data_IF_560428268044
#
_entry.id   IF_560428268044
#
_cell.length_a   1.000
_cell.length_b   1.000
_cell.length_c   1.000
_cell.angle_alpha   90.00
_cell.angle_beta   90.00
_cell.angle_gamma   90.00
#
_symmetry.space_group_name_H-M   'P 1'
#
loop_
_entity.id
_entity.type
_entity.pdbx_description
1 polymer ?
#
# COMPACT_ATOMS: atom_id res chain seq x y z
N UNK A 1 -13.75 -44.87 17.63
CA UNK A 1 -12.16 -43.97 17.58
C UNK A 1 -12.26 -42.67 17.14
N UNK A 2 -13.21 -41.85 17.76
CA UNK A 2 -13.82 -40.20 17.24
C UNK A 2 -13.39 -39.37 18.34
N UNK A 3 -13.45 -38.35 17.86
CA UNK A 3 -13.22 -37.26 19.02
C UNK A 3 -11.41 -36.61 19.31
N UNK A 4 -11.34 -35.99 18.03
CA UNK A 4 -9.92 -35.18 18.49
C UNK A 4 -10.18 -34.24 17.13
N UNK A 5 -11.15 -33.43 16.73
CA UNK A 5 -10.92 -32.13 16.38
C UNK A 5 -11.87 -31.10 16.93
N UNK A 6 -11.76 -30.64 17.71
CA UNK A 6 -12.81 -29.70 18.24
C UNK A 6 -12.36 -28.02 18.12
N UNK A 7 -12.98 -27.21 17.14
CA UNK A 7 -13.53 -25.66 16.83
C UNK A 7 -12.13 -24.92 16.67
N UNK A 8 -11.44 -25.09 15.24
CA UNK A 8 -10.84 -24.19 14.77
C UNK A 8 -11.50 -22.84 14.44
N UNK A 9 -11.76 -22.02 16.05
CA UNK A 9 -11.98 -20.56 15.59
C UNK A 9 -11.00 -19.94 15.27
N UNK A 10 -10.58 -20.13 14.20
CA UNK A 10 -9.42 -18.79 13.81
C UNK A 10 -10.32 -17.45 13.65
N UNK A 11 -10.45 -16.84 15.03
CA UNK A 11 -10.66 -15.53 14.95
C UNK A 11 -10.03 -14.76 13.71
N UNK A 12 -10.85 -14.11 12.76
CA UNK A 12 -10.89 -13.50 11.39
C UNK A 12 -9.93 -12.57 11.72
N UNK A 13 -8.38 -12.79 11.55
CA UNK A 13 -7.70 -11.80 11.68
C UNK A 13 -6.94 -11.70 10.35
N UNK A 14 -6.68 -10.39 10.31
CA UNK A 14 -5.64 -9.69 9.28
C UNK A 14 -5.85 -9.65 7.88
N UNK A 15 -5.88 -8.80 6.94
CA UNK A 15 -4.97 -7.98 6.56
C UNK A 15 -5.46 -6.46 5.54
N UNK A 16 -6.32 -6.47 5.58
CA UNK A 16 -6.89 -4.80 5.01
C UNK A 16 -7.51 -3.59 6.04
N UNK A 17 -6.64 -2.39 6.21
CA UNK A 17 -7.13 -1.35 6.25
C UNK A 17 -8.36 -1.70 6.56
N UNK A 18 -9.42 -1.18 8.14
CA UNK A 18 -10.54 -0.76 8.12
C UNK A 18 -10.92 0.39 7.56
N UNK A 19 -10.84 0.30 6.23
CA UNK A 19 -12.11 1.46 6.23
C UNK A 19 -13.77 0.96 6.10
N UNK A 20 -13.95 1.21 7.17
CA UNK A 20 -15.80 1.68 7.89
C UNK A 20 -16.04 -0.21 7.38
N UNK A 21 -16.02 -0.63 8.45
CA UNK A 21 -17.64 -1.11 8.69
C UNK A 21 -18.80 -0.50 9.45
N UNK A 22 -19.82 -0.14 8.70
CA UNK A 22 -21.08 -0.27 9.50
C UNK A 22 -21.48 -0.74 9.97
N UNK A 23 -22.34 -0.88 11.17
CA UNK A 23 -23.13 -1.76 11.73
C UNK A 23 -24.58 -2.42 11.50
N UNK A 24 -24.15 -3.78 10.91
CA UNK A 24 -25.06 -4.76 10.71
C UNK A 24 -25.71 -4.79 11.95
N UNK A 25 -27.17 -4.71 12.46
CA UNK A 25 -27.52 -5.52 13.05
C UNK A 25 -27.99 -6.85 13.18
N UNK A 26 -27.06 -7.27 14.15
CA UNK A 26 -27.87 -8.90 14.08
C UNK A 26 -27.55 -9.44 15.44
N UNK A 27 -27.62 -10.28 16.14
CA UNK A 27 -27.24 -10.98 17.76
C UNK A 27 -26.35 -11.72 18.13
N UNK A 28 -26.12 -11.33 18.91
CA UNK A 28 -24.64 -12.29 20.07
C UNK A 28 -23.09 -12.19 19.40
N UNK A 29 -22.72 -11.37 19.99
CA UNK A 29 -20.92 -10.84 19.89
C UNK A 29 -21.37 -10.86 21.32
N UNK A 30 -21.41 -12.21 22.70
CA UNK A 30 -21.30 -11.69 23.93
C UNK A 30 -19.96 -11.02 24.74
N UNK A 31 -20.72 -9.56 24.89
CA UNK A 31 -19.64 -8.86 25.61
C UNK A 31 -18.14 -9.53 26.37
N UNK A 32 -17.11 -8.70 25.76
CA UNK A 32 -16.10 -8.17 26.18
C UNK A 32 -16.35 -6.99 27.31
N UNK A 33 -16.72 -6.80 28.07
CA UNK A 33 -16.68 -5.86 28.73
C UNK A 33 -15.70 -4.32 28.68
N UNK A 34 -16.09 -3.52 28.55
CA UNK A 34 -14.89 -2.10 28.64
C UNK A 34 -14.27 -2.11 29.72
N UNK A 35 -13.60 -3.02 30.69
CA UNK A 35 -12.90 -3.20 31.59
C UNK A 35 -11.50 -3.52 31.33
N UNK A 36 -11.42 -3.56 30.00
CA UNK A 36 -9.94 -4.22 29.57
C UNK A 36 -8.73 -3.54 28.74
N UNK A 37 -7.84 -2.54 29.60
CA UNK A 37 -6.98 -1.57 29.16
C UNK A 37 -8.11 0.04 28.79
N UNK A 38 -7.97 0.60 30.12
CA UNK A 38 -7.72 2.15 29.75
C UNK A 38 -6.51 2.49 29.14
N UNK A 39 -6.28 2.18 27.79
CA UNK A 39 -4.71 3.02 26.78
C UNK A 39 -5.21 4.28 27.13
N UNK A 40 -4.20 4.57 28.53
CA UNK A 40 -3.21 6.10 28.17
C UNK A 40 -2.75 5.87 26.83
N UNK A 41 -3.31 6.72 26.44
CA UNK A 41 -2.98 7.18 24.71
C UNK A 41 -1.66 7.39 24.86
N UNK A 42 -0.67 6.55 24.72
CA UNK A 42 0.77 6.60 24.39
C UNK A 42 0.80 7.27 23.27
N UNK A 43 2.05 8.60 23.24
CA UNK A 43 2.18 9.09 21.84
C UNK A 43 2.12 8.59 20.85
N UNK A 44 1.08 9.17 19.56
CA UNK A 44 1.74 7.86 18.29
C UNK A 44 2.98 8.21 17.84
N UNK A 45 3.46 6.96 17.44
CA UNK A 45 4.61 7.39 16.62
C UNK A 45 4.32 7.97 15.05
N UNK A 46 5.39 8.47 14.50
CA UNK A 46 5.36 8.98 12.92
C UNK A 46 6.68 7.93 12.42
N UNK A 47 7.48 7.76 11.10
CA UNK A 47 8.74 7.60 10.83
C UNK A 47 8.93 9.02 10.23
N UNK A 48 10.58 8.61 10.85
CA UNK A 48 11.53 9.99 10.28
C UNK A 48 12.20 10.02 9.09
N UNK A 49 12.40 10.57 8.21
CA UNK A 49 13.51 10.62 7.04
C UNK A 49 12.84 9.20 5.74
N UNK A 50 13.77 8.89 5.02
CA UNK A 50 13.37 8.05 3.77
C UNK A 50 13.49 6.43 4.18
N UNK A 51 12.55 5.73 3.85
CA UNK A 51 12.83 4.52 3.67
C UNK A 51 13.78 3.84 3.76
N UNK A 52 14.15 3.00 4.66
CA UNK A 52 15.22 2.15 4.73
C UNK A 52 15.48 0.78 3.91
N UNK A 53 14.37 0.01 3.68
CA UNK A 53 14.32 -0.72 2.88
C UNK A 53 14.80 -0.76 1.51
N UNK A 54 15.78 -0.90 1.21
CA UNK A 54 16.70 -0.65 -0.13
C UNK A 54 15.97 -1.92 -1.52
N UNK A 55 15.13 -1.51 -2.48
CA UNK A 55 14.68 -2.31 -3.30
C UNK A 55 16.20 -3.37 -4.22
N UNK A 56 16.00 -4.19 -5.05
CA UNK A 56 16.78 -4.78 -5.57
C UNK A 56 17.38 -3.80 -6.89
N UNK A 57 18.46 -3.80 -7.66
CA UNK A 57 18.89 -3.18 -8.41
C UNK A 57 17.79 -3.59 -9.89
N UNK A 58 17.10 -2.82 -10.39
CA UNK A 58 16.58 -3.09 -11.56
C UNK A 58 17.64 -2.91 -13.22
N UNK A 59 17.51 -3.98 -13.86
CA UNK A 59 18.11 -3.55 -15.29
C UNK A 59 17.52 -3.14 -15.74
N UNK A 60 18.24 -1.79 -16.69
CA UNK A 60 17.95 -0.75 -17.44
C UNK A 60 16.96 -1.20 -18.30
N UNK A 61 17.13 -2.24 -18.92
CA UNK A 61 16.49 -2.46 -20.18
C UNK A 61 14.70 -2.81 -19.26
N UNK A 62 14.86 -3.18 -18.22
CA UNK A 62 13.44 -3.27 -17.26
C UNK A 62 12.64 -2.05 -17.33
N UNK A 63 13.58 -1.35 -16.25
CA UNK A 63 13.11 -0.04 -16.19
C UNK A 63 12.64 1.02 -17.33
N UNK A 64 13.02 0.98 -18.48
CA UNK A 64 12.98 1.35 -19.95
C UNK A 64 11.44 1.14 -19.98
N UNK A 65 10.89 -0.05 -20.20
CA UNK A 65 10.01 -0.71 -20.24
C UNK A 65 9.01 0.17 -19.11
N UNK A 66 8.96 -0.02 -18.00
CA UNK A 66 8.01 0.44 -17.11
C UNK A 66 7.99 1.48 -16.86
N UNK A 67 9.05 2.69 -16.90
CA UNK A 67 9.01 3.77 -17.36
C UNK A 67 7.66 4.28 -18.34
N UNK A 68 7.97 3.87 -19.65
CA UNK A 68 7.07 3.63 -20.82
C UNK A 68 5.89 3.18 -20.53
N UNK A 69 5.28 2.61 -19.86
CA UNK A 69 4.50 1.71 -19.32
C UNK A 69 3.26 2.63 -18.29
N UNK A 70 3.78 2.75 -17.24
CA UNK A 70 3.61 4.42 -16.41
C UNK A 70 3.71 5.21 -17.04
N UNK A 71 3.77 6.06 -17.77
CA UNK A 71 3.76 7.45 -18.59
C UNK A 71 2.87 7.25 -19.61
N UNK A 72 2.61 6.58 -20.20
CA UNK A 72 2.07 6.28 -21.39
C UNK A 72 0.98 5.94 -21.81
N UNK A 73 0.00 5.44 -20.71
CA UNK A 73 -1.04 4.60 -20.55
C UNK A 73 -1.96 5.10 -18.90
N UNK A 74 -3.12 5.57 -19.09
CA UNK A 74 -4.09 5.38 -17.69
C UNK A 74 -4.28 4.43 -17.12
N UNK A 75 -4.64 4.31 -16.00
CA UNK A 75 -4.99 3.23 -15.38
C UNK A 75 -6.41 2.77 -15.88
N UNK A 76 -7.62 3.31 -16.72
CA UNK A 76 -8.29 3.21 -17.02
C UNK A 76 -8.29 2.58 -18.72
N UNK A 77 -6.97 2.71 -19.00
CA UNK A 77 -6.87 1.89 -20.53
C UNK A 77 -6.11 3.11 -21.16
N UNK A 78 -6.79 4.15 -21.38
CA UNK A 78 -6.39 4.81 -22.86
C UNK A 78 -4.95 5.41 -22.44
N UNK A 79 -4.53 5.51 -23.87
CA UNK A 79 -3.16 5.91 -24.23
C UNK A 79 -2.68 7.32 -24.16
N UNK A 80 -1.79 7.90 -23.30
CA UNK A 80 -1.41 9.46 -23.60
C UNK A 80 -0.49 8.94 -24.91
N UNK A 81 -0.84 10.13 -25.40
CA UNK A 81 0.01 10.19 -26.98
C UNK A 81 1.29 10.88 -26.79
N UNK A 82 1.30 11.95 -25.84
CA UNK A 82 2.73 12.10 -25.28
C UNK A 82 3.11 12.72 -23.86
N UNK A 83 4.58 12.31 -23.50
CA UNK A 83 5.01 12.84 -22.16
C UNK A 83 4.70 14.47 -21.67
N UNK A 84 4.06 14.33 -20.53
CA UNK A 84 3.71 15.58 -20.20
C UNK A 84 4.53 15.74 -18.31
N UNK A 85 5.19 16.62 -18.13
CA UNK A 85 5.29 16.94 -16.88
C UNK A 85 5.60 18.70 -16.59
N UNK A 86 5.34 18.89 -15.24
CA UNK A 86 6.07 20.18 -14.99
C UNK A 86 6.97 19.93 -15.47
N UNK A 87 8.10 21.94 -16.38
CA UNK A 87 8.99 22.36 -17.12
C UNK A 87 9.41 23.12 -16.38
N UNK A 88 9.37 23.76 -15.44
CA UNK A 88 9.42 24.53 -14.13
C UNK A 88 9.50 23.82 -12.65
N UNK A 89 9.82 24.93 -11.62
CA UNK A 89 9.81 25.23 -10.34
C UNK A 89 8.67 24.60 -10.00
N UNK A 90 7.84 23.62 -8.89
CA UNK A 90 6.81 23.04 -8.49
C UNK A 90 6.56 23.58 -7.10
N UNK A 91 6.11 24.62 -6.73
CA UNK A 91 5.60 25.36 -5.95
C UNK A 91 3.70 24.33 -5.53
N UNK A 92 4.07 23.83 -3.92
CA UNK A 92 2.96 22.94 -3.64
C UNK A 92 2.25 23.98 -2.76
N UNK A 93 1.27 24.11 -2.60
CA UNK A 93 0.55 24.66 -1.62
C UNK A 93 -0.49 23.74 -1.05
N UNK A 94 -1.08 23.89 0.14
CA UNK A 94 -2.35 22.95 1.02
C UNK A 94 -3.48 23.71 1.39
N UNK A 95 -4.49 23.24 0.73
CA UNK A 95 -5.62 23.95 0.77
C UNK A 95 -6.38 23.24 1.98
N UNK A 96 -7.53 23.59 3.07
CA UNK A 96 -8.05 22.87 3.88
C UNK A 96 -9.44 23.01 3.45
N UNK A 97 -10.43 22.65 3.40
CA UNK A 97 -11.68 22.27 2.55
C UNK A 97 -12.90 21.44 4.42
N UNK A 98 -13.18 22.73 4.75
CA UNK A 98 -14.28 22.24 5.57
C UNK A 98 -13.64 21.60 7.46
N UNK A 99 -13.04 21.61 7.44
CA UNK A 99 -11.78 20.68 7.92
C UNK A 99 -10.33 21.45 7.88
N UNK A 100 -9.65 21.59 9.38
CA UNK A 100 -8.26 22.00 9.45
C UNK A 100 -7.88 20.84 8.93
N UNK A 101 -6.27 20.79 8.09
CA UNK A 101 -5.56 19.72 7.54
C UNK A 101 -5.40 18.79 8.91
N UNK A 102 -5.39 17.58 8.38
CA UNK A 102 -4.57 16.38 9.31
C UNK A 102 -3.34 17.01 10.47
N UNK A 103 -3.32 16.28 11.14
CA UNK A 103 -2.03 16.97 12.23
C UNK A 103 -0.50 16.04 11.70
N UNK A 104 -0.88 15.27 10.86
CA UNK A 104 0.61 14.60 9.94
C UNK A 104 1.24 14.59 9.10
N UNK A 105 -0.17 15.94 7.91
CA UNK A 105 -0.08 16.14 6.85
C UNK A 105 1.24 17.15 6.11
N UNK A 106 1.47 17.93 7.07
CA UNK A 106 2.34 19.19 7.11
C UNK A 106 3.32 18.16 7.02
N UNK A 107 4.14 17.65 8.19
CA UNK A 107 5.72 16.90 8.16
C UNK A 107 5.62 15.80 6.76
N UNK A 108 4.39 15.17 6.91
CA UNK A 108 5.17 14.01 5.92
C UNK A 108 4.68 14.69 4.39
N UNK A 109 4.33 15.62 3.88
CA UNK A 109 4.34 16.76 3.17
C UNK A 109 5.79 16.94 2.59
N UNK A 110 6.28 17.79 4.42
CA UNK A 110 7.82 18.48 4.15
C UNK A 110 9.01 16.98 3.57
N UNK A 111 8.48 16.02 4.45
CA UNK A 111 9.69 15.06 4.24
C UNK A 111 9.70 14.19 2.63
N UNK A 112 8.28 14.35 2.40
CA UNK A 112 7.91 13.59 0.78
C UNK A 112 8.69 14.92 -0.10
N UNK A 113 8.35 16.07 -0.29
CA UNK A 113 8.99 16.79 -1.10
C UNK A 113 11.00 17.31 -1.16
N UNK A 114 11.33 16.97 -0.26
CA UNK A 114 12.96 16.53 0.60
C UNK A 114 13.17 15.40 -0.18
N UNK A 115 12.84 14.26 -0.02
CA UNK A 115 13.09 13.20 -0.99
C UNK A 115 12.96 13.38 -2.43
N UNK A 116 11.84 13.75 -3.20
CA UNK A 116 12.18 14.16 -4.43
C UNK A 116 12.85 14.96 -5.16
N UNK A 117 12.98 16.28 -4.16
CA UNK A 117 14.30 16.86 -4.37
C UNK A 117 16.04 16.26 -4.39
N UNK A 118 15.84 15.34 -3.10
CA UNK A 118 17.11 14.87 -3.48
C UNK A 118 17.46 13.45 -4.05
N UNK A 119 16.49 12.71 -3.99
CA UNK A 119 16.54 11.23 -4.47
C UNK A 119 15.90 11.22 -6.07
N UNK A 120 15.10 12.16 -6.64
CA UNK A 120 14.17 12.40 -8.15
C UNK A 120 15.08 13.85 -8.39
N UNK A 121 15.70 14.77 -7.60
CA UNK A 121 16.04 15.74 -8.83
C UNK A 121 15.20 16.61 -9.22
N UNK A 122 13.76 16.41 -8.88
CA UNK A 122 12.69 17.70 -9.18
C UNK A 122 12.51 18.49 -8.63
N UNK A 123 12.59 19.79 -8.90
CA UNK A 123 12.62 21.35 -8.03
C UNK A 123 10.89 21.38 -7.62
N UNK A 124 10.67 20.86 -6.64
CA UNK A 124 9.39 20.86 -5.87
C UNK A 124 9.67 21.60 -4.39
N UNK A 125 9.00 22.79 -3.92
CA UNK A 125 8.97 23.01 -2.63
C UNK A 125 7.51 23.67 -2.24
N UNK A 126 7.42 23.85 -1.06
CA UNK A 126 6.05 24.50 -0.46
C UNK A 126 6.34 26.36 -1.19
N UNK A 127 4.75 26.39 -0.86
CA UNK A 127 4.50 27.74 -1.49
C UNK A 127 4.98 28.93 -1.13
N UNK A 128 5.54 30.05 -1.48
CA UNK A 128 5.98 31.09 -0.29
C UNK A 128 4.25 32.06 -0.05
N UNK A 129 4.55 32.67 0.62
CA UNK A 129 3.18 33.15 1.12
C UNK A 129 2.81 34.21 -0.10
N UNK A 130 1.60 34.32 -0.68
CA UNK A 130 1.20 34.64 -1.89
C UNK A 130 1.13 34.38 -3.21
N UNK A 131 2.29 33.09 -3.13
CA UNK A 131 2.30 32.49 -4.13
C UNK A 131 1.59 31.55 -4.51
N UNK A 132 1.29 31.37 -5.56
CA UNK A 132 0.02 30.24 -5.93
C UNK A 132 1.09 28.85 -6.34
N UNK A 133 0.04 27.33 -5.91
CA UNK A 133 0.80 26.40 -6.13
C UNK A 133 0.69 26.27 -7.44
N UNK A 134 1.72 25.34 -8.27
CA UNK A 134 1.40 24.41 -9.32
C UNK A 134 0.59 23.25 -9.16
N UNK A 135 1.16 22.51 -7.79
CA UNK A 135 0.64 21.59 -7.18
C UNK A 135 -0.17 22.33 -5.71
N UNK A 136 -1.43 21.96 -5.81
CA UNK A 136 -2.54 21.89 -5.02
C UNK A 136 -3.22 21.08 -3.77
N UNK A 137 -2.93 20.67 -2.79
CA UNK A 137 -3.05 19.30 -1.95
C UNK A 137 -3.96 19.81 -1.06
N UNK A 138 -5.64 19.80 -1.77
CA UNK A 138 -6.42 19.67 -0.72
C UNK A 138 -7.50 18.32 0.41
N UNK A 139 -7.14 18.95 1.25
CA UNK A 139 -7.46 18.22 2.62
C UNK A 139 -9.07 18.18 3.02
N UNK A 140 -10.08 17.34 2.70
CA UNK A 140 -11.45 17.28 2.64
C UNK A 140 -12.28 15.84 3.28
N UNK A 141 -13.40 16.25 3.85
CA UNK A 141 -13.71 14.91 4.60
C UNK A 141 -14.20 13.66 3.35
N UNK A 142 -13.84 12.82 3.77
CA UNK A 142 -14.38 11.32 3.19
C UNK A 142 -15.30 11.44 2.10
N UNK A 143 -16.36 11.29 2.99
CA UNK A 143 -17.71 11.36 2.80
C UNK A 143 -17.70 12.47 1.48
N UNK A 144 -17.22 13.92 1.62
CA UNK A 144 -17.42 14.90 0.65
C UNK A 144 -16.39 15.03 -0.42
N UNK A 145 -15.42 13.95 -0.57
CA UNK A 145 -14.22 13.32 -1.29
C UNK A 145 -15.50 12.20 -2.13
N UNK A 146 -16.17 11.28 -1.75
CA UNK A 146 -16.50 9.59 -2.12
C UNK A 146 -18.00 10.49 -3.20
N UNK A 147 -19.04 11.36 -2.32
CA UNK A 147 -19.67 11.69 -3.21
C UNK A 147 -19.51 12.79 -4.60
N UNK A 148 -18.17 13.00 -5.05
CA UNK A 148 -18.08 13.33 -6.18
C UNK A 148 -16.75 12.17 -6.69
N UNK A 149 -15.80 11.54 -6.25
CA UNK A 149 -15.25 10.39 -6.93
C UNK A 149 -15.89 9.09 -6.50
N UNK A 150 -17.06 8.53 -6.49
CA UNK A 150 -17.73 7.44 -6.16
C UNK A 150 -16.67 6.54 -6.24
N UNK A 151 -16.04 5.41 -5.25
CA UNK A 151 -15.03 4.78 -5.05
C UNK A 151 -13.35 5.26 -4.75
N UNK A 152 -13.26 6.06 -5.01
CA UNK A 152 -12.06 6.93 -4.67
C UNK A 152 -11.44 6.91 -3.35
N UNK A 153 -10.41 6.63 -2.98
CA UNK A 153 -9.83 6.83 -1.49
C UNK A 153 -9.32 8.21 -1.78
N UNK A 154 -8.12 8.90 -2.24
CA UNK A 154 -7.98 9.68 -2.80
C UNK A 154 -7.62 9.96 -4.32
N UNK A 155 -7.52 11.36 -5.12
CA UNK A 155 -7.13 11.40 -6.53
C UNK A 155 -6.94 12.57 -6.86
N UNK A 156 -5.80 12.58 -7.73
CA UNK A 156 -4.94 13.52 -8.44
C UNK A 156 -5.70 14.30 -10.05
N UNK A 157 -5.92 15.52 -10.21
CA UNK A 157 -6.93 16.08 -11.18
C UNK A 157 -6.00 17.16 -11.92
N UNK A 158 -5.70 17.34 -13.13
CA UNK A 158 -5.27 18.22 -13.92
C UNK A 158 -5.39 19.12 -14.23
N UNK A 159 -5.13 20.90 -14.28
CA UNK A 159 -5.58 22.43 -14.85
C UNK A 159 -6.82 22.90 -13.85
N UNK A 160 -6.60 21.90 -12.42
CA UNK A 160 -7.79 22.63 -11.37
C UNK A 160 -6.71 23.48 -9.84
N UNK A 161 -7.13 24.20 -9.44
CA UNK A 161 -6.54 24.99 -8.51
C UNK A 161 -7.09 24.90 -6.50
N UNK A 162 -7.53 23.59 -7.06
CA UNK A 162 -8.26 23.59 -6.01
C UNK A 162 -9.81 22.80 -5.90
N UNK A 163 -10.22 22.58 -4.73
CA UNK A 163 -11.68 21.97 -4.66
C UNK A 163 -12.61 23.12 -4.89
N UNK A 164 -12.72 23.93 -4.68
CA UNK A 164 -13.49 25.07 -5.46
C UNK A 164 -13.54 25.02 -7.15
N UNK A 165 -12.63 25.37 -7.59
CA UNK A 165 -12.16 25.21 -9.16
C UNK A 165 -12.85 24.17 -9.38
N UNK A 166 -12.58 22.93 -9.06
CA UNK A 166 -12.57 21.54 -9.50
C UNK A 166 -14.45 21.14 -9.56
N UNK A 167 -14.96 21.93 -8.76
CA UNK A 167 -16.48 21.86 -8.85
C UNK A 167 -17.08 22.81 -10.08
N UNK A 168 -16.20 23.41 -10.05
CA UNK A 168 -16.91 24.39 -11.51
C UNK A 168 -16.25 23.59 -12.36
N UNK A 169 -15.50 22.78 -13.10
CA UNK A 169 -14.78 22.54 -14.01
C UNK A 169 -15.65 21.17 -14.70
N UNK A 170 -16.21 21.28 -15.99
CA UNK A 170 -16.66 20.49 -16.83
C UNK A 170 -14.98 19.39 -16.76
N UNK A 171 -15.93 18.26 -17.35
CA UNK A 171 -14.96 16.93 -16.92
C UNK A 171 -14.02 17.06 -18.34
N UNK A 172 -14.51 17.47 -19.27
CA UNK A 172 -13.17 17.49 -20.35
C UNK A 172 -11.99 18.43 -20.12
N UNK A 173 -12.38 19.33 -19.12
CA UNK A 173 -11.38 20.45 -18.54
C UNK A 173 -10.34 19.82 -17.55
N UNK A 174 -10.66 18.50 -17.45
CA UNK A 174 -9.41 17.91 -16.14
C UNK A 174 -8.74 16.33 -17.08
N UNK A 175 -9.47 16.03 -18.23
CA UNK A 175 -8.68 14.58 -18.78
C UNK A 175 -7.32 15.08 -19.05
N UNK A 176 -6.69 13.91 -18.45
CA UNK A 176 -4.80 13.59 -19.21
C UNK A 176 -4.94 13.70 -19.83
N UNK A 177 -5.43 12.85 -21.35
CA UNK A 177 -5.00 12.55 -22.31
C UNK A 177 -5.19 13.79 -23.03
N UNK A 178 -5.70 14.87 -22.61
CA UNK A 178 -5.32 16.29 -23.44
C UNK A 178 -4.31 17.22 -22.99
N UNK A 179 -3.52 16.66 -22.03
CA UNK A 179 -2.76 17.75 -21.78
C UNK A 179 -1.41 17.73 -22.72
N UNK A 180 -0.70 18.76 -22.78
CA UNK A 180 0.78 19.37 -23.79
C UNK A 180 1.33 19.19 -22.76
N UNK A 181 1.52 20.00 -21.55
CA UNK A 181 2.21 20.07 -20.50
C UNK A 181 1.53 20.52 -19.72
N UNK A 182 2.22 20.11 -18.23
CA UNK A 182 1.82 20.41 -16.48
C UNK A 182 2.05 21.44 -16.36
N UNK A 183 0.88 22.37 -16.09
CA UNK A 183 0.92 23.52 -15.30
C UNK A 183 0.12 23.92 -14.16
N UNK A 184 -0.46 23.07 -13.79
CA UNK A 184 -1.56 22.77 -12.54
C UNK A 184 -1.64 21.52 -12.48
N UNK A 185 -2.00 21.03 -11.57
CA UNK A 185 -2.92 19.90 -10.61
C UNK A 185 -3.47 20.02 -9.29
N UNK A 186 -4.33 19.63 -8.95
CA UNK A 186 -4.60 19.24 -6.98
C UNK A 186 -5.22 18.02 -7.46
N UNK A 187 -4.34 17.82 -5.73
CA UNK A 187 -4.62 16.55 -4.97
C UNK A 187 -5.78 16.55 -4.37
N UNK A 188 -6.53 15.08 -4.31
CA UNK A 188 -7.79 15.76 -2.64
C UNK A 188 -7.42 14.45 -2.16
N UNK A 189 -7.25 14.58 -1.10
CA UNK A 189 -6.91 13.62 0.39
C UNK A 189 -8.36 13.47 1.56
N UNK A 190 -8.27 12.52 1.89
CA UNK A 190 -9.22 12.57 2.96
C UNK A 190 -8.34 12.98 4.33
N UNK A 191 -9.47 13.84 4.97
CA UNK A 191 -8.79 14.63 5.93
C UNK A 191 -9.17 13.37 7.49
N UNK A 192 -10.19 12.62 7.21
CA UNK A 192 -10.35 12.21 8.21
C UNK A 192 -10.54 10.30 8.66
N UNK A 193 -8.92 10.30 7.96
CA UNK A 193 -8.61 8.57 8.26
C UNK A 193 -7.21 8.72 9.14
N UNK A 194 -6.89 7.58 8.80
CA UNK A 194 -5.57 7.08 9.91
C UNK A 194 -4.25 8.08 8.79
N UNK A 195 -3.57 8.45 9.62
CA UNK A 195 -2.18 9.34 9.20
C UNK A 195 -1.71 7.94 8.24
N UNK A 196 -1.52 6.58 8.48
CA UNK A 196 -0.82 5.95 7.53
C UNK A 196 -1.81 5.80 6.22
N UNK A 197 -3.19 5.62 5.95
CA UNK A 197 -4.04 6.24 4.88
C UNK A 197 -3.81 7.08 4.42
N UNK A 198 -3.58 8.32 4.96
CA UNK A 198 -3.52 9.69 4.27
C UNK A 198 -1.90 10.00 3.90
N UNK A 199 -1.32 9.07 4.39
CA UNK A 199 0.21 9.18 3.80
C UNK A 199 0.70 8.47 2.51
N UNK A 200 0.02 7.43 2.60
CA UNK A 200 -0.45 6.32 1.34
C UNK A 200 -0.50 7.35 -0.14
N UNK A 201 -1.61 7.96 0.52
CA UNK A 201 -2.42 8.77 -0.82
C UNK A 201 -1.94 10.08 -0.88
N UNK A 202 -0.83 10.49 -0.20
CA UNK A 202 0.12 11.83 -0.32
C UNK A 202 1.46 11.40 -1.19
N UNK A 203 1.65 10.38 -0.90
CA UNK A 203 2.72 9.91 -1.63
C UNK A 203 2.47 9.25 -3.60
N UNK A 204 1.21 8.58 -3.45
CA UNK A 204 0.63 8.07 -4.63
C UNK A 204 0.53 9.52 -5.63
N UNK A 205 -0.57 10.34 -5.01
CA UNK A 205 -1.37 11.13 -6.05
C UNK A 205 -0.15 12.23 -5.91
N UNK A 206 0.61 12.42 -5.43
CA UNK A 206 1.69 13.54 -5.46
C UNK A 206 2.31 13.11 -6.92
N UNK A 207 3.08 11.83 -6.82
CA UNK A 207 3.87 11.46 -7.48
C UNK A 207 3.04 11.01 -9.16
N UNK A 208 1.81 10.61 -9.04
CA UNK A 208 0.86 10.58 -9.82
C UNK A 208 0.73 12.23 -10.62
N UNK A 209 0.74 12.83 -9.69
CA UNK A 209 0.27 14.29 -10.61
C UNK A 209 1.86 14.85 -11.01
N UNK A 210 2.93 14.60 -11.05
CA UNK A 210 4.02 14.44 -11.38
C UNK A 210 5.00 13.92 -12.58
N UNK A 211 3.94 13.03 -12.83
CA UNK A 211 4.24 12.31 -14.37
C UNK A 211 3.64 10.63 -14.60
N UNK A 212 3.99 9.57 -13.96
CA UNK A 212 3.20 8.45 -14.10
C UNK A 212 1.69 8.37 -13.56
N UNK A 213 0.87 7.99 -14.46
CA UNK A 213 -0.82 8.07 -14.20
C UNK A 213 -1.12 6.64 -14.34
N UNK A 214 -0.35 5.39 -14.17
CA UNK A 214 -0.60 3.99 -14.94
C UNK A 214 -0.28 3.69 -13.17
N UNK A 215 -1.20 2.31 -12.98
CA UNK A 215 -0.60 1.42 -11.87
C UNK A 215 -0.51 -0.33 -12.79
N UNK A 216 0.47 -0.69 -12.42
CA UNK A 216 0.55 -1.86 -12.31
C UNK A 216 1.38 -2.75 -11.75
N UNK A 217 0.27 -4.21 -11.61
CA UNK A 217 0.84 -5.06 -10.71
C UNK A 217 1.85 -6.19 -10.65
N UNK A 218 2.79 -5.94 -12.16
CA UNK A 218 3.55 -6.62 -12.14
C UNK A 218 4.67 -5.82 -11.94
N UNK A 219 4.89 -4.76 -11.04
CA UNK A 219 5.97 -3.63 -10.46
C UNK A 219 5.97 -4.11 -8.98
N UNK A 220 6.25 -5.03 -8.06
CA UNK A 220 6.21 -5.58 -7.23
C UNK A 220 7.33 -4.24 -5.91
N UNK A 221 7.19 -3.56 -6.36
CA UNK A 221 8.31 -2.78 -5.90
C UNK A 221 7.81 -1.15 -5.43
N UNK A 222 6.64 -0.91 -6.13
CA UNK A 222 6.37 0.49 -6.16
C UNK A 222 5.31 0.84 -6.00
N UNK A 223 4.66 2.00 -5.20
CA UNK A 223 3.76 2.78 -5.26
C UNK A 223 3.01 2.51 -6.51
N UNK A 224 3.06 2.56 -7.04
CA UNK A 224 2.15 2.02 -8.92
C UNK A 224 1.90 1.00 -8.92
N UNK A 225 1.93 0.14 -7.67
CA UNK A 225 0.95 -1.39 -8.32
C UNK A 225 -0.24 -1.47 -7.20
N UNK A 226 -1.05 -2.24 -7.90
CA UNK A 226 -2.42 -1.88 -6.94
C UNK A 226 -2.97 -2.98 -5.89
N UNK A 227 -1.71 -3.58 -5.69
CA UNK A 227 -1.61 -4.58 -4.00
C UNK A 227 -1.40 -3.90 -2.70
N UNK A 228 -1.26 -2.16 -3.00
CA UNK A 228 -1.49 -1.48 -1.76
C UNK A 228 -0.19 -2.22 -0.71
N UNK A 229 0.85 -3.44 -1.88
CA UNK A 229 1.94 -3.59 -0.37
C UNK A 229 2.85 -2.48 0.00
N UNK A 230 3.50 -1.47 -1.24
CA UNK A 230 4.59 -0.03 -0.60
C UNK A 230 3.11 1.02 -0.17
N UNK A 231 3.59 1.62 1.01
CA UNK A 231 3.04 3.10 1.50
C UNK A 231 3.49 4.42 0.86
N UNK A 232 4.77 4.08 0.61
CA UNK A 232 5.72 5.62 0.40
C UNK A 232 6.43 4.94 -0.86
N UNK A 233 6.96 5.87 -1.88
CA UNK A 233 7.29 5.49 -2.83
C UNK A 233 9.15 5.11 -2.38
N UNK A 234 9.24 4.43 -3.58
CA UNK A 234 10.37 3.38 -2.89
C UNK A 234 11.85 3.95 -4.08
N UNK A 235 13.09 2.99 -3.91
CA UNK A 235 13.91 3.56 -4.52
C UNK A 235 13.48 3.30 -6.23
N UNK A 236 12.76 2.67 -6.45
CA UNK A 236 12.57 2.59 -7.90
C UNK A 236 11.19 3.15 -8.21
N UNK A 237 10.46 3.97 -7.44
CA UNK A 237 9.51 5.12 -7.80
C UNK A 237 10.17 6.75 -8.12
N UNK A 238 11.05 6.65 -7.22
CA UNK A 238 12.10 7.74 -7.45
C UNK A 238 12.86 7.87 -8.39
N UNK A 239 13.69 6.50 -9.08
CA UNK A 239 14.43 6.59 -10.38
C UNK A 239 13.43 6.65 -11.49
N UNK A 240 12.00 6.28 -11.41
CA UNK A 240 11.40 6.62 -12.47
C UNK A 240 10.56 7.75 -12.84
N UNK A 241 10.81 8.94 -11.84
CA UNK A 241 10.95 9.93 -11.41
C UNK A 241 11.60 10.94 -11.83
N UNK A 242 13.10 10.44 -11.54
CA UNK A 242 14.14 11.05 -12.23
C UNK A 242 14.57 11.02 -13.41
N UNK A 243 14.01 9.67 -13.94
CA UNK A 243 13.77 9.44 -15.51
C UNK A 243 13.42 10.84 -16.47
N UNK A 244 11.88 10.95 -15.64
CA UNK A 244 10.97 11.56 -16.20
C UNK A 244 11.56 13.06 -16.68
N UNK A 245 11.74 13.22 -15.65
CA UNK A 245 12.51 14.60 -14.55
C UNK A 245 13.93 15.02 -15.42
N UNK A 246 14.54 14.09 -16.11
CA UNK A 246 15.72 14.17 -17.15
C UNK A 246 15.65 15.39 -18.45
N UNK A 247 16.95 16.20 -18.03
CA UNK A 247 17.40 17.32 -19.52
C UNK A 247 17.13 16.92 -20.53
N UNK A 248 17.02 16.04 -20.72
CA UNK A 248 17.60 15.27 -22.33
C UNK A 248 15.96 14.96 -22.40
N UNK A 249 14.69 14.79 -21.45
CA UNK A 249 13.07 14.50 -21.69
C UNK A 249 12.53 15.85 -21.30
N UNK A 250 11.17 16.45 -22.51
CA UNK A 250 10.46 17.30 -22.08
C UNK A 250 8.95 16.83 -22.64
N UNK A 251 8.10 17.56 -21.90
CA UNK A 251 6.71 17.31 -22.06
C UNK A 251 6.52 18.17 -24.05
N UNK A 252 5.21 17.23 -24.46
CA UNK A 252 5.47 17.09 -25.70
C UNK A 252 5.79 16.17 -26.65
N UNK A 253 6.40 15.29 -26.21
CA UNK A 253 7.53 14.28 -27.13
C UNK A 253 6.43 13.03 -26.83
N UNK A 254 6.45 12.33 -28.11
CA UNK A 254 6.17 11.34 -28.47
C UNK A 254 6.35 9.78 -27.92
N UNK A 255 5.64 8.52 -27.28
CA UNK A 255 6.33 7.32 -26.55
C UNK A 255 7.76 7.08 -27.06
N UNK A 256 7.67 7.49 -28.59
CA UNK A 256 9.16 6.74 -29.55
C UNK A 256 10.06 7.65 -28.82
N UNK A 257 10.07 9.27 -28.64
CA UNK A 257 11.02 10.15 -28.71
C UNK A 257 11.39 10.11 -26.85
N UNK A 258 11.01 9.34 -26.14
CA UNK A 258 11.18 9.03 -24.61
C UNK A 258 11.66 8.06 -25.01
N UNK A 259 11.56 6.94 -25.63
CA UNK A 259 11.92 5.38 -25.49
C UNK A 259 13.45 5.71 -26.22
N UNK A 260 13.87 6.43 -27.26
CA UNK A 260 15.12 6.48 -27.51
C UNK A 260 16.06 6.91 -26.64
N UNK A 261 16.30 8.15 -26.10
CA UNK A 261 17.57 8.53 -25.06
C UNK A 261 17.71 7.62 -23.93
N UNK A 262 16.16 6.80 -23.54
CA UNK A 262 15.81 6.52 -22.05
C UNK A 262 17.06 5.06 -21.81
N UNK A 263 17.50 4.55 -22.61
CA UNK A 263 18.93 3.87 -22.39
C UNK A 263 20.20 4.59 -21.73
N UNK A 264 21.01 5.66 -22.50
CA UNK A 264 22.00 6.61 -22.07
C UNK A 264 21.02 7.31 -21.18
N UNK A 265 20.33 7.43 -20.71
CA UNK A 265 19.45 8.24 -19.54
C UNK A 265 19.35 7.49 -18.21
N UNK A 266 19.47 6.11 -18.76
CA UNK A 266 19.41 5.30 -17.31
C UNK A 266 20.77 4.34 -17.10
N UNK A 267 21.69 4.53 -18.29
CA UNK A 267 22.85 4.62 -17.58
C UNK A 267 23.56 5.74 -16.82
N UNK A 268 23.30 6.70 -17.28
CA UNK A 268 23.90 7.86 -16.04
C UNK A 268 22.89 8.03 -14.60
N UNK A 269 21.93 7.65 -14.40
CA UNK A 269 21.29 7.09 -13.30
C UNK A 269 20.88 6.46 -12.53
N UNK A 270 21.01 4.68 -13.13
CA UNK A 270 20.89 3.71 -12.69
C UNK A 270 22.55 2.86 -13.23
N UNK A 271 23.57 3.56 -13.28
CA UNK A 271 24.80 2.38 -13.51
C UNK A 271 24.67 1.05 -13.26
N UNK A 272 24.52 0.96 -11.93
CA UNK A 272 24.12 -0.53 -11.40
C UNK A 272 23.49 -1.46 -12.25
N UNK A 273 22.51 -1.28 -13.04
CA UNK A 273 21.46 -1.07 -13.75
C UNK A 273 22.17 -1.87 -15.24
N UNK A 274 23.25 -1.88 -15.85
CA UNK A 274 24.20 -2.32 -16.62
C UNK A 274 23.98 -4.09 -16.79
N UNK A 275 22.98 -4.48 -16.56
CA UNK A 275 22.60 -6.07 -16.49
C UNK A 275 22.02 -6.37 -17.13
N UNK A 276 22.18 -7.90 -17.78
CA UNK A 276 21.01 -9.18 -18.52
C UNK A 276 19.74 -8.24 -17.77
N UNK A 277 19.03 -8.02 -18.71
CA UNK A 277 17.78 -8.00 -18.69
C UNK A 277 17.18 -9.19 -18.65
N UNK A 278 16.25 -9.18 -17.80
CA UNK A 278 14.88 -10.10 -17.42
C UNK A 278 13.93 -10.22 -18.53
N UNK A 279 13.24 -11.45 -19.44
CA UNK A 279 12.15 -11.37 -20.22
C UNK A 279 11.33 -10.39 -19.95
N UNK A 280 10.47 -9.46 -20.82
CA UNK A 280 9.39 -8.73 -19.59
C UNK A 280 7.95 -9.29 -19.89
N UNK A 281 7.82 -9.02 -18.28
CA UNK A 281 7.07 -9.94 -17.56
C UNK A 281 5.14 -9.41 -18.55
N UNK A 282 4.48 -9.70 -18.62
CA UNK A 282 3.13 -9.60 -19.68
C UNK A 282 2.30 -8.71 -18.66
N UNK A 283 1.37 -7.83 -19.24
CA UNK A 283 0.57 -7.30 -18.25
C UNK A 283 -0.17 -8.27 -18.24
N UNK A 284 -1.30 -7.71 -16.66
CA UNK A 284 -2.32 -8.65 -16.45
C UNK A 284 -3.58 -8.54 -16.98
N UNK A 285 -4.39 -10.06 -17.52
CA UNK A 285 -5.07 -9.58 -18.18
C UNK A 285 -6.52 -8.54 -17.52
N UNK A 286 -7.26 -8.43 -17.92
CA UNK A 286 -8.53 -7.30 -16.68
C UNK A 286 -9.28 -8.70 -16.35
N UNK A 287 -9.86 -9.70 -16.94
CA UNK A 287 -10.52 -10.62 -15.88
C UNK A 287 -9.67 -11.22 -14.21
N UNK A 288 -8.49 -11.22 -14.39
CA UNK A 288 -7.65 -11.51 -13.53
C UNK A 288 -7.53 -10.06 -12.41
N UNK A 289 -7.33 -8.74 -13.10
CA UNK A 289 -7.56 -7.38 -12.44
C UNK A 289 -8.85 -7.26 -11.76
N UNK A 290 -9.92 -7.61 -12.23
CA UNK A 290 -11.33 -8.10 -11.72
C UNK A 290 -11.61 -9.14 -10.30
N UNK A 291 -10.79 -9.37 -10.95
CA UNK A 291 -11.03 -11.16 -9.79
C UNK A 291 -10.28 -10.68 -8.63
N UNK A 292 -8.95 -10.05 -8.71
CA UNK A 292 -8.07 -9.35 -7.27
C UNK A 292 -8.92 -8.41 -6.71
N UNK A 293 -9.07 -7.22 -7.32
CA UNK A 293 -9.99 -6.06 -7.20
C UNK A 293 -10.96 -6.57 -6.40
N UNK A 294 -12.00 -7.41 -6.44
CA UNK A 294 -12.99 -7.84 -5.83
C UNK A 294 -12.71 -8.44 -4.77
N UNK A 295 -11.68 -9.00 -4.70
CA UNK A 295 -11.28 -10.43 -3.55
C UNK A 295 -10.39 -9.41 -2.12
N UNK A 296 -9.77 -7.85 -2.76
CA UNK A 296 -9.56 -7.42 -2.13
C UNK A 296 -10.24 -6.74 -1.22
N UNK A 297 -11.42 -5.92 -2.07
CA UNK A 297 -12.24 -5.22 -1.42
C UNK A 297 -13.34 -5.68 -0.31
N UNK A 298 -12.84 -4.62 0.67
CA UNK A 298 -13.29 -5.34 2.26
C UNK A 298 -14.62 -4.92 2.53
N UNK A 299 -15.88 -4.11 1.34
CA UNK A 299 -17.09 -4.00 1.33
C UNK A 299 -17.79 -4.59 1.13
N UNK A 300 -17.05 -5.73 0.52
CA UNK A 300 -17.64 -7.14 -0.24
C UNK A 300 -18.20 -7.98 0.77
N UNK A 301 -18.42 -8.65 0.54
CA UNK A 301 -19.62 -10.16 1.14
C UNK A 301 -18.22 -11.26 1.19
N UNK A 302 -18.10 -11.66 2.13
CA UNK A 302 -17.26 -12.77 2.42
C UNK A 302 -17.08 -13.70 1.31
N UNK A 303 -18.06 -14.20 1.12
CA UNK A 303 -18.82 -15.14 0.31
C UNK A 303 -17.86 -14.49 -1.63
N UNK A 304 -18.31 -13.47 -1.45
CA UNK A 304 -17.76 -13.11 -3.01
C UNK A 304 -16.70 -12.40 -3.33
N UNK A 305 -15.21 -12.00 -2.01
CA UNK A 305 -14.37 -12.32 -1.84
C UNK A 305 -13.63 -13.75 -1.78
N UNK A 306 -13.69 -14.42 -1.29
CA UNK A 306 -13.51 -15.85 -1.52
C UNK A 306 -14.07 -16.30 -2.89
N UNK A 307 -14.98 -16.39 -3.58
CA UNK A 307 -15.20 -16.82 -4.72
C UNK A 307 -14.63 -15.98 -6.00
N UNK A 308 -14.18 -14.67 -6.48
CA UNK A 308 -13.29 -13.88 -6.42
C UNK A 308 -11.86 -13.79 -6.81
N UNK A 309 -11.40 -14.61 -5.26
CA UNK A 309 -9.89 -14.88 -4.77
C UNK A 309 -9.84 -16.10 -5.78
N UNK A 310 -10.45 -17.03 -5.50
CA UNK A 310 -10.18 -18.35 -5.87
C UNK A 310 -10.06 -18.29 -7.79
N UNK A 311 -11.26 -17.43 -8.22
CA UNK A 311 -11.03 -17.08 -9.90
C UNK A 311 -9.68 -16.96 -10.01
N UNK A 312 -9.06 -15.69 -9.59
CA UNK A 312 -7.86 -14.98 -9.36
C UNK A 312 -6.77 -16.17 -9.39
N UNK A 313 -6.67 -16.92 -8.81
CA UNK A 313 -5.97 -18.25 -8.54
C UNK A 313 -6.17 -19.05 -9.62
N UNK A 314 -7.47 -19.50 -10.03
CA UNK A 314 -7.56 -20.02 -11.40
C UNK A 314 -6.84 -19.32 -12.41
N UNK A 315 -7.22 -18.24 -12.80
CA UNK A 315 -6.58 -17.49 -14.19
C UNK A 315 -5.10 -17.46 -13.82
N UNK A 316 -4.74 -16.58 -12.68
CA UNK A 316 -3.09 -16.77 -12.60
C UNK A 316 -2.20 -18.37 -13.13
N UNK A 317 -2.98 -19.29 -12.67
CA UNK A 317 -2.26 -20.43 -12.74
C UNK A 317 -2.51 -21.02 -14.58
N UNK A 318 -3.90 -20.91 -14.75
CA UNK A 318 -3.71 -21.14 -16.14
C UNK A 318 -3.29 -20.25 -16.95
N UNK A 319 -2.30 -18.74 -16.48
CA UNK A 319 -1.47 -18.57 -17.52
C UNK A 319 0.04 -18.52 -16.89
N UNK A 320 -0.15 -19.59 -16.44
CA UNK A 320 1.00 -20.15 -15.64
C UNK A 320 2.29 -19.31 -14.58
N UNK A 321 1.62 -18.12 -13.90
CA UNK A 321 2.37 -17.32 -13.61
C UNK A 321 2.74 -18.29 -12.37
N UNK A 322 4.33 -17.81 -12.50
CA UNK A 322 4.92 -18.19 -10.83
C UNK A 322 5.91 -16.38 -10.07
N UNK A 323 5.11 -15.67 -10.37
CA UNK A 323 5.28 -14.37 -9.81
C UNK A 323 4.18 -13.95 -8.69
N UNK A 324 4.66 -12.60 -8.71
CA UNK A 324 4.06 -11.82 -7.53
C UNK A 324 2.63 -12.52 -7.62
N UNK A 325 2.05 -11.77 -8.84
CA UNK A 325 0.50 -12.20 -8.86
C UNK A 325 0.08 -13.40 -8.27
N UNK A 326 0.62 -14.64 -8.53
CA UNK A 326 0.29 -15.61 -8.10
C UNK A 326 -0.16 -15.63 -6.72
N UNK A 327 1.30 -15.35 -5.90
CA UNK A 327 1.49 -15.14 -4.76
C UNK A 327 0.53 -14.11 -3.97
N UNK A 328 0.22 -13.06 -4.60
CA UNK A 328 -0.77 -12.31 -3.98
C UNK A 328 -2.26 -12.82 -4.34
N UNK A 329 -2.81 -13.17 -5.44
CA UNK A 329 -4.17 -14.20 -5.57
C UNK A 329 -4.32 -15.62 -4.38
N UNK A 330 -3.33 -16.16 -3.97
CA UNK A 330 -2.83 -16.94 -2.97
C UNK A 330 -3.22 -16.22 -1.69
N UNK A 331 -2.56 -15.51 -1.36
CA UNK A 331 -2.61 -14.63 -0.31
C UNK A 331 -4.57 -14.25 0.59
N UNK A 332 -4.72 -13.72 -1.00
CA UNK A 332 -6.38 -13.33 -1.08
C UNK A 332 -7.33 -13.87 -0.58
N UNK A 333 -7.07 -15.49 -1.19
CA UNK A 333 -7.89 -16.50 -1.24
C UNK A 333 -7.77 -16.82 0.17
N UNK A 334 -6.45 -16.70 0.82
CA UNK A 334 -6.30 -17.74 2.22
C UNK A 334 -6.96 -16.77 2.94
N UNK A 335 -7.04 -15.15 3.09
CA UNK A 335 -7.56 -14.08 3.92
C UNK A 335 -9.54 -14.40 3.71
N UNK A 336 -9.52 -14.28 2.59
CA UNK A 336 -11.08 -14.80 2.27
C UNK A 336 -12.01 -16.21 2.93
N UNK A 337 -10.74 -17.11 2.68
CA UNK A 337 -11.37 -18.04 3.74
C UNK A 337 -11.58 -18.30 5.12
N UNK A 338 -10.37 -17.62 5.43
CA UNK A 338 -10.34 -17.32 7.29
C UNK A 338 -11.72 -17.07 7.31
N UNK A 339 -12.57 -16.99 6.95
CA UNK A 339 -14.38 -16.08 7.49
C UNK A 339 -15.45 -17.40 7.52
N UNK A 340 -15.41 -17.72 8.88
CA UNK A 340 -16.16 -18.64 9.48
C UNK A 340 -15.65 -20.07 9.71
N UNK A 341 -16.33 -20.95 10.46
CA UNK A 341 -16.05 -22.32 10.99
C UNK A 341 -15.99 -23.49 10.55
N UNK A 342 -15.76 -23.24 8.71
CA UNK A 342 -15.71 -24.39 8.08
C UNK A 342 -14.14 -24.57 8.16
N UNK A 343 -14.23 -26.50 8.54
CA UNK A 343 -12.68 -26.90 8.10
C UNK A 343 -12.10 -27.19 6.53
N UNK A 344 -13.01 -26.88 5.75
CA UNK A 344 -12.47 -27.15 4.50
C UNK A 344 -11.72 -25.37 3.90
N UNK A 345 -12.23 -24.64 4.17
CA UNK A 345 -11.92 -22.82 4.68
C UNK A 345 -10.54 -23.15 5.22
N UNK A 346 -10.59 -23.69 6.34
CA UNK A 346 -9.22 -23.56 7.29
C UNK A 346 -8.42 -24.07 6.72
N UNK A 347 -8.56 -25.19 5.99
CA UNK A 347 -7.24 -25.99 4.89
C UNK A 347 -7.09 -25.11 3.81
N UNK A 348 -7.83 -24.74 3.36
CA UNK A 348 -7.66 -23.50 1.97
C UNK A 348 -6.92 -22.28 2.63
N UNK A 349 -7.38 -21.75 3.79
CA UNK A 349 -6.22 -20.92 4.04
C UNK A 349 -4.99 -20.59 4.70
N UNK A 350 -4.61 -22.08 5.37
CA UNK A 350 -3.19 -22.78 5.36
C UNK A 350 -2.81 -22.45 4.51
N UNK A 351 -2.85 -23.79 3.28
CA UNK A 351 -2.42 -24.21 2.22
C UNK A 351 -2.16 -22.20 1.60
N UNK A 352 -3.36 -21.41 1.00
CA UNK A 352 -2.51 -20.76 0.25
C UNK A 352 -2.07 -19.95 1.41
N UNK A 353 -1.68 -19.39 2.23
CA UNK A 353 -0.45 -18.83 2.76
C UNK A 353 0.91 -19.83 2.45
N UNK A 354 0.74 -21.04 3.09
CA UNK A 354 1.96 -21.71 2.35
C UNK A 354 2.62 -21.54 1.25
N UNK A 355 1.73 -21.24 0.28
CA UNK A 355 2.13 -21.11 -1.31
C UNK A 355 2.03 -19.98 -1.70
N UNK A 356 2.13 -18.81 -1.43
CA UNK A 356 1.84 -17.83 -1.33
C UNK A 356 3.74 -17.38 -0.10
N UNK A 357 3.90 -17.69 0.59
CA UNK A 357 4.99 -17.34 1.62
C UNK A 357 6.40 -18.36 0.48
N UNK A 358 6.05 -19.70 -0.03
CA UNK A 358 6.91 -20.31 -0.85
C UNK A 358 7.13 -19.53 -1.75
N UNK A 359 5.95 -18.82 -2.49
CA UNK A 359 6.56 -18.23 -4.22
C UNK A 359 7.05 -16.81 -3.68
N UNK A 360 7.24 -15.81 -2.69
CA UNK A 360 7.62 -14.75 -2.17
C UNK A 360 8.57 -15.29 -1.83
N UNK A 361 9.56 -15.84 -0.77
CA UNK A 361 10.48 -15.99 -0.11
C UNK A 361 11.55 -16.55 -1.51
N UNK A 362 11.11 -17.33 -2.66
CA UNK A 362 11.71 -17.57 -4.01
C UNK A 362 11.63 -16.27 -4.88
N UNK A 363 10.60 -15.34 -4.83
CA UNK A 363 11.13 -13.98 -5.64
C UNK A 363 12.27 -13.20 -5.13
N UNK A 364 11.92 -12.82 -3.58
CA UNK A 364 12.14 -11.74 -3.30
C UNK A 364 13.09 -11.96 -1.80
N UNK A 365 13.20 -13.37 -1.31
CA UNK A 365 13.44 -13.79 0.06
C UNK A 365 13.14 -13.32 0.86
N UNK A 366 13.51 -13.27 2.36
CA UNK A 366 13.02 -13.03 3.90
C UNK A 366 13.01 -11.88 3.99
N UNK A 367 13.56 -11.05 3.58
CA UNK A 367 13.91 -9.49 3.86
C UNK A 367 12.81 -8.65 3.06
N UNK A 368 11.68 -9.07 2.11
CA UNK A 368 10.78 -8.28 1.24
C UNK A 368 9.38 -8.22 1.98
N UNK A 369 9.32 -6.93 1.59
CA UNK A 369 7.79 -6.53 2.02
C UNK A 369 6.67 -7.71 2.47
N UNK A 370 6.77 -8.08 0.70
CA UNK A 370 5.67 -9.21 -0.06
C UNK A 370 5.86 -10.25 1.21
N UNK A 371 7.36 -10.96 1.49
CA UNK A 371 7.06 -11.96 2.51
C UNK A 371 7.20 -11.60 4.21
N UNK A 372 7.15 -10.46 4.13
CA UNK A 372 6.48 -9.76 5.59
C UNK A 372 4.86 -9.95 6.06
N UNK A 373 4.52 -9.79 4.53
CA UNK A 373 3.04 -9.34 4.72
C UNK A 373 2.50 -10.69 5.06
N UNK A 374 3.14 -12.41 4.76
CA UNK A 374 2.57 -13.40 4.39
C UNK A 374 2.85 -13.86 5.72
N UNK A 375 3.97 -13.67 6.43
CA UNK A 375 4.29 -14.01 7.95
C UNK A 375 3.91 -14.03 9.20
N UNK A 376 2.49 -12.27 8.51
CA UNK A 376 1.86 -12.35 9.93
C UNK A 376 0.68 -13.64 9.65
N UNK A 377 0.35 -14.10 8.94
CA UNK A 377 -0.41 -14.62 8.80
C UNK A 377 0.23 -16.14 9.32
N UNK A 378 1.17 -16.53 8.81
CA UNK A 378 2.04 -17.62 9.43
C UNK A 378 2.36 -17.72 10.94
N UNK A 379 2.85 -16.66 10.90
CA UNK A 379 2.88 -16.05 12.68
C UNK A 379 1.44 -16.68 13.35
N UNK A 380 0.24 -15.88 13.41
CA UNK A 380 -0.83 -16.62 13.53
C UNK A 380 -0.81 -18.15 13.56
N UNK A 381 -0.66 -18.67 12.77
CA UNK A 381 -0.87 -19.93 12.76
C UNK A 381 -0.06 -21.45 13.87
N UNK A 382 1.50 -20.67 13.33
CA UNK A 382 2.10 -21.29 14.36
C UNK A 382 2.01 -20.88 16.02
N UNK A 383 1.76 -20.08 16.07
CA UNK A 383 1.10 -19.51 17.24
C UNK A 383 -0.18 -20.20 18.48
N UNK A 384 -0.59 -20.65 17.08
CA UNK A 384 -1.84 -21.09 17.27
C UNK A 384 -1.35 -22.89 17.45
N UNK A 385 -0.59 -23.40 16.84
CA UNK A 385 -0.13 -24.81 17.62
C UNK A 385 0.43 -24.65 18.68
N UNK A 386 1.15 -23.88 19.09
CA UNK A 386 1.59 -23.81 20.84
C UNK A 386 3.56 -23.24 19.92
N UNK A 387 3.58 -23.60 18.48
CA UNK A 387 5.03 -23.62 18.31
C UNK A 387 5.41 -22.45 18.47
N UNK A 388 5.64 -21.71 19.92
CA UNK A 388 6.14 -19.99 19.92
C UNK A 388 7.37 -19.36 19.76
N UNK A 389 8.01 -20.43 19.84
CA UNK A 389 9.51 -20.34 19.55
C UNK A 389 9.72 -19.89 17.79
N UNK A 390 8.98 -20.56 17.43
CA UNK A 390 9.51 -20.67 15.64
C UNK A 390 8.51 -19.39 15.24
N UNK A 391 7.13 -19.17 16.19
CA UNK A 391 6.39 -17.78 15.53
C UNK A 391 7.77 -16.58 15.83
N UNK A 392 8.29 -16.81 16.76
CA UNK A 392 8.85 -15.78 17.41
C UNK A 392 10.16 -15.45 16.52
N UNK A 393 10.76 -16.61 15.93
CA UNK A 393 11.99 -16.77 14.51
C UNK A 393 11.21 -15.69 13.10
N UNK A 394 9.91 -16.71 12.94
CA UNK A 394 9.55 -16.01 11.64
C UNK A 394 9.11 -14.19 12.10
N UNK A 395 8.32 -13.58 13.03
CA UNK A 395 8.32 -12.22 13.83
C UNK A 395 9.56 -11.48 13.78
N UNK A 396 10.58 -12.08 14.33
CA UNK A 396 12.04 -11.29 14.47
C UNK A 396 12.46 -10.91 12.69
N UNK A 397 12.34 -11.80 11.79
CA UNK A 397 12.86 -11.79 10.48
C UNK A 397 11.69 -10.85 9.80
N UNK A 398 10.56 -10.36 10.10
CA UNK A 398 10.00 -9.61 9.64
C UNK A 398 9.58 -7.87 9.94
N UNK A 399 9.35 -8.08 10.99
CA UNK A 399 9.67 -6.65 11.95
C UNK A 399 10.58 -5.39 11.27
N UNK A 400 11.79 -5.88 11.16
CA UNK A 400 12.81 -5.19 10.72
C UNK A 400 12.61 -4.50 8.99
N UNK A 401 12.00 -5.59 8.33
CA UNK A 401 11.02 -4.96 7.07
C UNK A 401 10.37 -4.29 6.85
N UNK A 402 9.23 -4.47 7.92
CA UNK A 402 8.22 -3.29 8.07
C UNK A 402 8.40 -2.31 8.21
N UNK A 403 9.70 -2.15 9.37
CA UNK A 403 9.91 -0.74 9.65
C UNK A 403 10.78 -0.14 8.45
N UNK A 404 11.49 -1.31 7.59
CA UNK A 404 11.88 0.07 6.91
C UNK A 404 11.57 0.30 5.73
N UNK A 405 10.47 -0.87 5.58
CA UNK A 405 9.18 0.10 4.52
C UNK A 405 8.38 1.13 4.71
N UNK A 406 8.25 1.64 6.42
CA UNK A 406 7.92 2.53 6.76
C UNK A 406 6.17 2.18 6.89
N UNK A 407 5.37 0.72 7.11
CA UNK A 407 4.65 0.32 7.05
C UNK A 407 4.02 0.57 8.30
N UNK A 408 3.00 1.23 9.05
CA UNK A 408 2.59 1.37 10.05
C UNK A 408 1.48 -0.14 10.70
N UNK A 409 0.75 -0.21 9.52
CA UNK A 409 -0.15 -1.07 9.57
C UNK A 409 0.37 -2.64 9.75
N UNK A 410 1.30 -3.18 9.25
CA UNK A 410 2.31 -4.29 8.95
C UNK A 410 3.11 -4.09 10.51
N UNK A 411 3.95 -3.44 11.04
CA UNK A 411 5.01 -3.06 11.93
C UNK A 411 4.10 -3.26 13.08
N UNK A 412 2.96 -2.59 13.49
CA UNK A 412 2.21 -2.75 14.08
C UNK A 412 1.46 -3.91 15.00
N UNK A 413 1.04 -4.45 13.47
CA UNK A 413 0.52 -6.08 13.37
C UNK A 413 1.82 -7.00 14.32
N UNK A 414 3.39 -7.27 13.85
CA UNK A 414 4.42 -8.01 13.84
C UNK A 414 4.66 -7.77 15.33
N UNK A 415 4.45 -6.42 16.05
CA UNK A 415 4.44 -6.29 16.78
C UNK A 415 3.56 -6.85 18.65
N UNK A 416 2.36 -6.61 17.99
CA UNK A 416 1.39 -7.27 18.45
C UNK A 416 1.41 -8.72 18.71
N UNK A 417 1.85 -9.46 17.41
CA UNK A 417 2.13 -11.12 17.75
C UNK A 417 3.05 -11.23 18.41
N UNK A 418 4.73 -10.71 18.11
CA UNK A 418 5.62 -10.46 19.02
C UNK A 418 5.29 -10.30 20.70
N UNK A 419 4.92 -9.64 20.89
CA UNK A 419 4.37 -9.51 22.49
C UNK A 419 2.94 -10.72 23.27
N UNK A 420 2.25 -10.91 21.65
CA UNK A 420 2.10 -12.22 22.14
C UNK A 420 2.34 -13.25 21.79
N UNK A 421 3.68 -13.49 21.78
CA UNK A 421 4.41 -14.60 22.01
C UNK A 421 5.68 -14.73 23.29
N UNK A 422 6.04 -13.23 23.56
CA UNK A 422 6.92 -13.41 24.49
C UNK A 422 5.87 -13.57 25.72
N UNK A 423 4.23 -12.44 26.03
CA UNK A 423 3.87 -13.70 27.12
C UNK A 423 3.92 -14.91 27.11
N UNK A 424 3.91 -15.76 26.53
CA UNK A 424 3.37 -16.89 26.03
C UNK A 424 4.64 -17.97 26.76
N UNK A 425 5.89 -17.09 26.98
CA UNK A 425 7.55 -17.25 26.76
C UNK A 425 7.25 -17.51 28.55
N UNK A 426 6.43 -16.49 29.13
CA UNK A 426 6.61 -15.54 30.47
C UNK A 426 7.40 -14.20 30.43
N UNK A 427 8.12 -14.24 29.62
CA UNK A 427 8.85 -12.38 29.69
C UNK A 427 7.80 -11.57 29.78
N UNK A 428 6.98 -11.03 30.63
CA UNK A 428 5.66 -10.20 30.78
C UNK A 428 6.72 -8.81 30.55
N UNK A 429 7.71 -8.57 30.78
CA UNK A 429 8.47 -7.27 30.73
C UNK A 429 8.70 -6.97 29.30
N UNK A 430 8.83 -8.11 28.43
CA UNK A 430 9.36 -7.53 26.66
C UNK A 430 7.91 -7.90 26.48
N UNK A 431 6.87 -8.38 26.46
CA UNK A 431 5.72 -8.50 26.18
C UNK A 431 5.23 -6.79 26.42
N UNK A 432 5.39 -6.43 27.72
CA UNK A 432 4.86 -4.99 28.16
C UNK A 432 5.31 -4.10 26.65
N UNK A 433 6.71 -4.07 26.78
CA UNK A 433 7.40 -3.48 25.90
C UNK A 433 7.02 -3.05 24.66
N UNK A 434 6.94 -4.27 23.97
CA UNK A 434 6.39 -4.66 22.99
C UNK A 434 5.05 -4.16 22.47
N UNK A 435 4.18 -4.34 23.71
CA UNK A 435 2.80 -4.39 22.95
C UNK A 435 2.88 -2.99 23.67
N UNK A 436 3.34 -1.99 24.10
CA UNK A 436 3.18 -0.23 23.84
C UNK A 436 3.92 0.22 22.76
N UNK A 437 4.88 -0.59 22.43
CA UNK A 437 5.30 0.00 20.89
C UNK A 437 4.20 -0.21 20.01
N UNK A 438 3.83 -1.76 19.92
CA UNK A 438 2.51 -1.73 18.74
C UNK A 438 1.31 -1.04 18.48
N UNK A 439 0.76 -0.47 19.85
CA UNK A 439 -0.04 0.61 19.91
C UNK A 439 0.31 1.87 19.60
N UNK A 440 1.39 2.48 20.09
CA UNK A 440 2.05 3.92 19.40
C UNK A 440 1.92 3.70 17.95
N UNK A 441 1.98 2.48 17.32
CA UNK A 441 2.57 2.29 15.90
C UNK A 441 1.18 2.13 15.04
N UNK A 442 0.27 1.12 15.73
CA UNK A 442 -1.17 0.92 15.63
C UNK A 442 -1.69 2.31 15.55
N UNK A 443 -1.53 3.26 16.18
CA UNK A 443 -2.16 4.68 16.38
C UNK A 443 -1.93 5.31 15.05
N UNK A 444 -0.78 5.51 14.30
CA UNK A 444 -0.04 5.82 13.02
C UNK A 444 -1.03 5.24 12.45
N UNK A 445 -1.09 3.27 12.12
CA UNK A 445 -1.66 2.71 11.11
C UNK A 445 -3.59 2.83 10.92
N UNK A 446 -4.03 2.93 12.12
CA UNK A 446 -5.61 2.49 12.45
C UNK A 446 -5.97 3.79 12.82
N UNK A 447 -5.42 4.81 13.71
CA UNK A 447 -6.25 5.31 14.87
C UNK A 447 -6.49 4.53 16.09
N UNK A 448 -7.15 5.54 16.98
CA UNK A 448 -7.35 4.88 18.16
C UNK A 448 -8.57 4.44 18.81
N UNK A 449 -9.65 4.23 17.54
CA UNK A 449 -10.20 2.95 17.67
C UNK A 449 -10.33 1.70 17.53
N UNK A 450 -9.64 2.01 15.91
CA UNK A 450 -9.48 0.27 15.29
C UNK A 450 -7.75 -0.24 16.09
N UNK A 451 -6.82 0.55 16.66
CA UNK A 451 -6.07 -0.08 17.24
C UNK A 451 -6.50 -0.62 18.30
N UNK A 452 -7.70 -0.31 19.53
CA UNK A 452 -8.32 -1.48 20.56
C UNK A 452 -9.01 -2.18 19.89
N UNK A 453 -9.28 -2.63 19.18
CA UNK A 453 -9.94 -3.75 18.03
C UNK A 453 -8.57 -4.87 17.97
N UNK A 454 -8.32 -3.94 17.36
CA UNK A 454 -6.79 -5.05 16.68
C UNK A 454 -6.36 -5.88 18.10
N UNK A 455 -5.66 -4.99 19.00
CA UNK A 455 -4.93 -5.09 20.10
C UNK A 455 -5.66 -6.46 20.90
N UNK A 456 -7.16 -6.65 21.22
CA UNK A 456 -7.87 -7.36 21.70
C UNK A 456 -7.91 -8.90 21.24
N UNK A 457 -8.22 -8.60 19.18
CA UNK A 457 -7.90 -9.26 18.56
C UNK A 457 -7.03 -10.43 18.91
N UNK A 458 -5.35 -10.06 18.94
CA UNK A 458 -4.39 -10.67 19.44
C UNK A 458 -4.51 -11.08 20.36
N UNK A 459 -4.83 -10.49 21.35
CA UNK A 459 -4.94 -11.27 22.93
C UNK A 459 -5.82 -12.28 23.02
N UNK A 460 -6.44 -12.41 22.27
CA UNK A 460 -7.59 -13.25 22.29
C UNK A 460 -7.19 -14.71 21.48
N UNK A 461 -5.87 -14.11 20.97
CA UNK A 461 -5.54 -15.79 20.17
C UNK A 461 -5.11 -17.48 21.42
N UNK A 462 -6.15 -17.99 21.19
CA UNK A 462 -6.01 -19.22 21.85
C UNK A 462 -4.97 -20.41 22.06
N UNK A 463 -4.02 -21.06 22.40
CA UNK A 463 -3.32 -22.07 22.18
C UNK A 463 -3.95 -22.85 21.81
N UNK A 464 -4.11 -24.10 21.13
CA UNK A 464 -4.75 -25.32 20.94
C UNK A 464 -4.25 -26.03 22.03
N UNK A 465 -5.10 -26.38 23.00
CA UNK A 465 -4.00 -27.41 23.90
C UNK A 465 -4.27 -28.88 23.53
#
# INVERSE_FOLDING_TARGET
MGRLFASLILAALIACTPADVAPSSGPDVARATPAAMAVDLLPMRRFDGPPRLREPVYPNGQLARDILALTFQLETGPKLPILTRFEGPIPVSVESVGAPPPQTLASDLADLLDRLRREAGIDVRRTRLGEMGSITICALPRTTLQRHACGAACFAVPRVAGWRDYLRRPGADTDWTTLETRNRASIFLPADVSPQELRDCLHEELAQALGPLNDLYRLPNSVFNDDNVHSVLTDFDMLVLRAIYHRDLHSGVTRAEVAAPLPAILDEINPRGHRADTRPVAESPMGWNMAIGKALALRQAAAVRRTSAREAVRIARAEGWQDDRLAMSLLAFGRAAMTGPDEENARIAVTSFLDAARIYRNLHGTGALQSAQVTVHLAVLVLGSGEVDEAIALLDSAIPTARGAQNAARLSTLLMLRARAAHLQGAEDEAAGLRREALSWGRHAWGDRFVTLRAAEVAGLRLDA
#
